data_IF_878790042856
#
_entry.id   IF_878790042856
#
_cell.length_a   1.000
_cell.length_b   1.000
_cell.length_c   1.000
_cell.angle_alpha   90.00
_cell.angle_beta   90.00
_cell.angle_gamma   90.00
#
_symmetry.space_group_name_H-M   'P 1'
#
loop_
_entity.id
_entity.type
_entity.pdbx_description
1 polymer ?
#
# COMPACT_ATOMS: atom_id res chain seq x y z
N UNK A 1 -14.67 0.39 24.60
CA UNK A 1 -14.71 0.38 26.07
C UNK A 1 -13.51 -0.09 26.77
N UNK A 2 -12.47 -0.50 26.35
CA UNK A 2 -11.66 -0.05 27.05
C UNK A 2 -10.56 0.67 27.68
N UNK A 3 -10.92 1.96 26.78
CA UNK A 3 -10.49 3.41 27.49
C UNK A 3 -11.24 4.43 28.74
N UNK A 4 -12.15 3.76 29.47
CA UNK A 4 -12.70 4.51 30.35
C UNK A 4 -12.40 3.89 32.04
N UNK A 5 -11.49 2.98 31.56
CA UNK A 5 -11.02 2.19 33.27
C UNK A 5 -9.86 2.82 34.01
N UNK A 6 -9.08 3.84 32.94
CA UNK A 6 -7.58 4.33 33.77
C UNK A 6 -8.21 6.03 34.58
N UNK A 7 -9.34 6.10 34.30
CA UNK A 7 -9.29 7.97 35.04
C UNK A 7 -9.63 7.51 36.24
N UNK A 8 -10.29 6.24 36.67
CA UNK A 8 -10.46 6.32 38.40
C UNK A 8 -9.28 5.81 39.21
N UNK A 9 -8.15 5.96 39.02
CA UNK A 9 -7.40 5.35 39.32
C UNK A 9 -6.91 6.87 40.32
N UNK A 10 -6.46 7.78 39.52
CA UNK A 10 -6.00 9.24 39.96
C UNK A 10 -6.53 9.74 41.49
N UNK A 11 -7.82 9.56 41.71
CA UNK A 11 -8.34 10.38 42.79
C UNK A 11 -8.64 9.47 43.64
N UNK A 12 -7.65 8.39 43.94
CA UNK A 12 -7.99 7.54 45.33
C UNK A 12 -6.33 7.83 45.88
N UNK A 13 -5.60 8.48 45.58
CA UNK A 13 -3.73 8.63 45.91
C UNK A 13 -3.65 9.90 46.23
N UNK A 14 -4.74 11.01 46.04
CA UNK A 14 -5.11 12.17 46.96
C UNK A 14 -4.87 12.45 48.39
N UNK A 15 -6.16 11.47 48.89
CA UNK A 15 -6.34 11.50 50.40
C UNK A 15 -5.68 10.96 51.43
N UNK A 16 -4.73 9.40 50.90
CA UNK A 16 -4.25 8.90 51.53
C UNK A 16 -3.40 9.91 52.32
N UNK A 17 -2.26 10.92 51.89
CA UNK A 17 -1.55 11.89 52.10
C UNK A 17 -1.38 12.64 53.12
N UNK A 18 -3.16 13.54 53.26
CA UNK A 18 -3.83 14.12 54.40
C UNK A 18 -3.59 13.61 55.53
N UNK A 19 -3.53 12.62 55.58
CA UNK A 19 -4.17 11.48 57.35
C UNK A 19 -2.92 11.21 57.98
N UNK A 20 -1.53 11.15 57.19
CA UNK A 20 -0.51 10.86 57.89
C UNK A 20 0.41 11.99 58.20
N UNK A 21 -0.43 13.27 58.42
CA UNK A 21 0.65 14.74 59.34
C UNK A 21 0.15 14.91 60.32
N UNK A 22 -1.26 14.21 60.70
CA UNK A 22 -0.95 14.72 61.84
C UNK A 22 -1.15 13.88 63.38
N UNK A 23 -0.71 12.84 62.64
CA UNK A 23 0.12 11.41 64.17
C UNK A 23 1.37 11.85 64.79
N UNK A 24 1.97 13.08 64.57
CA UNK A 24 2.91 12.59 65.18
C UNK A 24 3.73 13.63 65.62
N UNK A 25 3.05 14.65 66.73
CA UNK A 25 3.81 14.99 67.87
C UNK A 25 3.40 14.67 69.01
N UNK A 26 4.73 14.59 69.76
CA UNK A 26 4.72 13.68 71.40
C UNK A 26 5.23 12.90 71.66
N UNK A 27 6.19 12.21 72.26
CA UNK A 27 7.36 11.50 72.95
C UNK A 27 8.76 11.07 71.79
N UNK A 28 9.32 11.56 72.43
CA UNK A 28 10.51 10.96 72.89
C UNK A 28 11.65 11.55 72.33
N UNK A 29 12.16 12.55 73.03
CA UNK A 29 13.88 12.79 73.01
C UNK A 29 14.03 12.01 73.92
N UNK A 30 15.05 10.82 73.51
CA UNK A 30 15.90 10.05 74.35
C UNK A 30 16.32 8.62 73.33
N UNK A 31 16.64 8.48 72.49
CA UNK A 31 17.80 7.28 72.26
C UNK A 31 17.79 7.14 70.68
N UNK A 32 19.15 7.33 70.38
CA UNK A 32 19.38 6.80 68.86
C UNK A 32 19.69 7.23 67.60
N UNK A 33 20.97 8.24 67.59
CA UNK A 33 21.81 8.48 66.35
C UNK A 33 21.42 7.60 65.39
N UNK A 34 21.64 6.13 65.89
CA UNK A 34 21.12 4.68 65.24
C UNK A 34 19.55 5.07 64.06
N UNK A 35 19.49 4.78 64.80
CA UNK A 35 17.82 4.70 64.38
C UNK A 35 17.55 6.15 62.90
N UNK A 36 17.56 7.29 63.26
CA UNK A 36 18.12 7.87 62.16
C UNK A 36 19.01 7.90 61.42
N UNK A 37 19.76 7.40 61.30
CA UNK A 37 20.96 7.24 60.25
C UNK A 37 20.70 5.60 59.75
N UNK A 38 19.15 4.75 60.19
CA UNK A 38 19.04 3.28 59.31
C UNK A 38 18.00 4.07 58.30
N UNK A 39 17.11 4.69 58.76
CA UNK A 39 15.94 5.25 57.98
C UNK A 39 16.58 6.10 57.27
N UNK A 40 17.60 7.17 57.30
CA UNK A 40 17.83 7.58 56.51
C UNK A 40 18.64 7.38 55.35
N UNK A 41 18.90 6.12 55.29
CA UNK A 41 20.03 4.78 54.53
C UNK A 41 18.70 4.19 53.48
N UNK A 42 17.15 3.59 54.64
CA UNK A 42 16.26 3.12 53.96
C UNK A 42 15.64 4.45 52.49
N UNK A 43 15.23 5.15 53.19
CA UNK A 43 15.10 6.63 52.32
C UNK A 43 16.09 6.56 51.21
N UNK A 44 17.59 6.52 51.19
CA UNK A 44 18.05 6.93 50.11
C UNK A 44 17.82 5.57 48.71
N UNK A 45 17.52 4.57 49.70
CA UNK A 45 18.01 2.86 48.53
C UNK A 45 16.40 2.97 48.17
N UNK A 46 15.14 3.46 49.04
CA UNK A 46 14.13 3.73 48.48
C UNK A 46 13.86 4.69 47.15
N UNK A 47 15.02 5.85 47.58
CA UNK A 47 14.75 6.53 46.24
C UNK A 47 15.46 6.49 44.65
N UNK A 48 16.70 5.65 45.43
CA UNK A 48 18.06 4.98 44.33
C UNK A 48 17.00 4.18 43.61
N UNK A 49 15.80 3.28 43.86
CA UNK A 49 14.80 2.51 43.42
C UNK A 49 13.89 2.95 42.73
N UNK A 50 13.45 4.05 43.27
CA UNK A 50 12.14 4.97 43.00
C UNK A 50 13.10 5.48 41.65
N UNK A 51 13.81 6.26 41.05
CA UNK A 51 15.05 6.57 40.11
C UNK A 51 15.27 5.65 39.33
N UNK A 52 15.46 4.08 39.25
CA UNK A 52 15.70 3.34 38.98
C UNK A 52 14.41 3.21 38.01
N UNK A 53 12.96 3.00 38.61
CA UNK A 53 12.01 2.48 38.28
C UNK A 53 11.50 3.37 37.26
N UNK A 54 11.49 5.08 37.30
CA UNK A 54 11.25 5.97 36.17
C UNK A 54 12.17 5.95 35.05
N UNK A 55 13.43 5.29 35.30
CA UNK A 55 14.10 5.90 33.67
C UNK A 55 14.01 4.50 34.05
N UNK A 56 13.63 3.40 33.81
CA UNK A 56 13.11 2.03 32.94
C UNK A 56 11.71 2.13 32.53
N UNK A 57 10.79 3.06 33.32
CA UNK A 57 9.41 3.22 33.05
C UNK A 57 9.37 4.63 31.54
N UNK A 58 10.33 5.49 31.47
CA UNK A 58 10.41 6.01 30.95
C UNK A 58 11.26 5.43 29.64
N UNK A 59 12.45 4.72 29.60
CA UNK A 59 13.01 3.93 28.32
C UNK A 59 11.99 3.03 27.82
N UNK A 60 10.78 1.97 28.48
CA UNK A 60 10.06 1.28 27.78
C UNK A 60 8.93 2.22 27.43
N UNK A 61 8.67 3.68 27.72
CA UNK A 61 7.86 3.92 26.90
C UNK A 61 8.29 5.16 25.87
N UNK A 62 9.68 5.33 25.32
CA UNK A 62 10.21 5.70 24.55
C UNK A 62 10.47 4.38 23.85
N UNK A 63 10.48 3.43 24.07
CA UNK A 63 10.86 1.89 23.10
C UNK A 63 9.23 2.15 22.60
N UNK A 64 8.40 1.84 23.67
CA UNK A 64 6.57 1.68 22.87
C UNK A 64 6.68 2.81 21.55
N UNK A 65 6.83 3.96 21.95
CA UNK A 65 6.72 4.69 20.80
C UNK A 65 7.28 4.75 19.78
N UNK A 66 8.35 4.23 19.98
CA UNK A 66 8.89 3.92 18.65
C UNK A 66 8.54 2.97 17.79
N UNK A 67 8.54 1.53 18.15
CA UNK A 67 7.58 0.78 17.87
C UNK A 67 5.96 0.88 17.89
N UNK A 68 5.48 1.68 18.25
CA UNK A 68 4.19 1.94 18.10
C UNK A 68 4.05 2.71 16.47
N UNK A 69 5.39 3.45 15.94
CA UNK A 69 5.75 4.35 14.86
C UNK A 69 6.05 3.43 13.80
N UNK A 70 7.05 2.56 14.23
CA UNK A 70 8.08 1.49 13.33
C UNK A 70 6.55 0.36 12.60
N UNK A 71 5.37 0.34 13.57
CA UNK A 71 4.74 -0.66 13.14
C UNK A 71 3.72 0.10 12.62
N UNK A 72 3.10 1.36 12.32
CA UNK A 72 2.51 2.09 11.68
C UNK A 72 2.88 2.16 10.30
N UNK A 73 4.50 2.45 9.84
CA UNK A 73 4.98 2.50 8.76
C UNK A 73 5.10 0.87 8.51
N UNK A 74 4.99 -0.17 9.00
CA UNK A 74 5.29 -1.23 8.19
C UNK A 74 4.17 -1.81 8.19
N UNK A 75 3.05 -0.93 8.49
CA UNK A 75 1.81 -1.31 8.57
C UNK A 75 0.86 -0.76 6.52
N UNK A 76 1.59 0.25 6.92
CA UNK A 76 1.18 1.18 5.78
C UNK A 76 2.26 0.32 4.27
N UNK A 77 3.09 0.33 4.68
CA UNK A 77 4.29 -0.18 3.13
C UNK A 77 3.81 -1.57 3.03
N UNK A 78 3.43 -2.55 3.88
CA UNK A 78 2.95 -4.15 3.53
C UNK A 78 1.59 -3.51 3.33
N UNK A 79 0.59 -2.45 3.46
CA UNK A 79 -0.91 -2.34 2.49
C UNK A 79 -0.43 -2.03 1.22
N UNK A 80 0.72 -1.27 0.75
CA UNK A 80 0.67 -0.88 -0.70
C UNK A 80 1.47 -1.90 -1.32
N UNK A 81 2.38 -2.77 -0.72
CA UNK A 81 2.69 -3.78 -1.22
C UNK A 81 1.85 -4.98 -1.60
N UNK A 82 1.00 -5.24 -0.78
CA UNK A 82 -0.23 -6.40 -0.85
C UNK A 82 -1.08 -5.46 -2.54
N UNK A 83 -1.06 -4.08 -2.56
CA UNK A 83 -2.18 -3.75 -3.71
C UNK A 83 -1.31 -3.87 -4.62
N UNK A 84 -0.01 -3.46 -4.55
CA UNK A 84 1.23 -3.49 -6.00
C UNK A 84 1.42 -4.92 -6.70
N UNK A 85 1.70 -6.23 -5.42
CA UNK A 85 1.74 -7.43 -5.26
C UNK A 85 0.05 -8.06 -6.56
N UNK A 86 -1.24 -7.96 -5.92
CA UNK A 86 -2.06 -7.74 -6.82
C UNK A 86 -2.20 -7.18 -8.01
N UNK A 87 -1.97 -6.43 -8.10
CA UNK A 87 -1.65 -5.58 -9.47
C UNK A 87 -0.72 -6.23 -10.80
N UNK A 88 0.25 -6.81 -10.35
CA UNK A 88 1.45 -7.36 -10.66
C UNK A 88 1.03 -8.66 -10.98
N UNK A 89 0.10 -9.60 -10.51
CA UNK A 89 -0.69 -10.75 -10.57
C UNK A 89 -1.71 -11.14 -11.45
N UNK A 90 -2.61 -9.56 -11.70
CA UNK A 90 -3.58 -9.08 -12.62
C UNK A 90 -2.38 -9.13 -13.98
N UNK A 91 -1.77 -8.39 -14.03
CA UNK A 91 -0.83 -8.10 -14.80
C UNK A 91 -0.14 -9.12 -15.94
N UNK A 92 0.77 -10.08 -14.61
CA UNK A 92 1.14 -11.12 -15.49
C UNK A 92 -0.15 -11.99 -16.09
N UNK A 93 -1.24 -12.12 -15.71
CA UNK A 93 -2.01 -13.60 -15.96
C UNK A 93 -2.70 -12.91 -17.10
N UNK A 94 -2.64 -11.59 -17.40
CA UNK A 94 -3.84 -10.79 -18.78
C UNK A 94 -2.25 -11.24 -19.59
N UNK A 95 -1.19 -10.57 -19.34
CA UNK A 95 -0.19 -11.07 -20.55
C UNK A 95 -0.14 -12.08 -21.29
N UNK A 96 -0.54 -13.31 -20.63
CA UNK A 96 -0.95 -14.94 -20.95
C UNK A 96 -1.53 -15.15 -21.71
N UNK A 97 -2.75 -14.28 -21.30
CA UNK A 97 -4.24 -14.12 -21.98
C UNK A 97 -4.51 -13.58 -23.38
N UNK A 98 -3.96 -12.39 -23.43
CA UNK A 98 -3.78 -11.42 -24.49
C UNK A 98 -3.67 -12.15 -25.92
N UNK A 99 -2.11 -13.09 -25.80
CA UNK A 99 -2.07 -13.75 -27.27
C UNK A 99 -3.17 -14.76 -27.51
N UNK A 100 -4.52 -14.93 -26.82
CA UNK A 100 -5.11 -16.00 -27.34
C UNK A 100 -6.44 -14.75 -27.98
N UNK A 101 -6.49 -13.81 -27.41
CA UNK A 101 -7.22 -12.57 -28.14
C UNK A 101 -6.74 -11.76 -28.90
N UNK A 102 -5.40 -12.22 -29.67
CA UNK A 102 -4.82 -11.83 -30.70
C UNK A 102 -5.47 -12.93 -31.77
N UNK A 103 -5.16 -14.07 -31.49
CA UNK A 103 -5.67 -14.98 -32.39
C UNK A 103 -7.19 -15.48 -32.57
N UNK A 104 -7.79 -14.60 -31.78
CA UNK A 104 -9.14 -14.21 -32.00
C UNK A 104 -9.42 -13.32 -32.62
N UNK A 105 -8.90 -12.13 -33.12
CA UNK A 105 -8.96 -11.00 -33.65
C UNK A 105 -8.24 -11.32 -35.03
N UNK A 106 -7.47 -11.72 -35.16
CA UNK A 106 -7.12 -12.89 -36.86
C UNK A 106 -7.65 -13.67 -37.19
N UNK A 107 -9.04 -14.71 -36.39
CA UNK A 107 -10.43 -15.41 -37.13
C UNK A 107 -10.92 -14.34 -37.64
N UNK A 108 -11.17 -12.92 -36.70
CA UNK A 108 -12.63 -11.90 -36.83
C UNK A 108 -12.31 -11.47 -38.08
N UNK A 109 -10.94 -11.37 -38.72
CA UNK A 109 -10.68 -10.45 -39.68
C UNK A 109 -10.30 -11.71 -40.89
N UNK A 110 -10.26 -13.01 -40.45
CA UNK A 110 -10.29 -14.02 -42.13
C UNK A 110 -11.42 -13.91 -42.40
N UNK A 111 -11.04 -14.17 -44.11
CA UNK A 111 -11.92 -14.49 -45.37
C UNK A 111 -12.95 -15.17 -44.48
N UNK A 112 -14.18 -15.37 -44.20
CA UNK A 112 -15.02 -16.71 -43.96
C UNK A 112 -16.37 -16.26 -45.19
N UNK A 113 -17.20 -17.14 -45.02
CA UNK A 113 -18.72 -16.88 -45.70
C UNK A 113 -19.60 -17.50 -45.02
N UNK A 114 -19.18 -17.85 -43.65
CA UNK A 114 -20.12 -18.35 -42.41
C UNK A 114 -20.14 -17.12 -41.81
N UNK A 115 -21.27 -16.41 -42.08
CA UNK A 115 -21.48 -15.00 -41.50
C UNK A 115 -21.89 -15.36 -39.72
N UNK A 116 -22.39 -17.02 -39.68
CA UNK A 116 -22.86 -17.22 -37.91
C UNK A 116 -21.31 -17.39 -37.39
N UNK A 117 -20.17 -17.93 -37.88
CA UNK A 117 -19.35 -17.98 -37.46
C UNK A 117 -18.23 -16.75 -37.06
N UNK A 118 -18.50 -15.62 -38.01
CA UNK A 118 -17.73 -14.23 -37.78
C UNK A 118 -18.41 -14.32 -36.44
N UNK A 119 -20.08 -13.71 -36.76
CA UNK A 119 -20.66 -13.17 -35.65
C UNK A 119 -20.23 -13.73 -34.41
N UNK A 120 -20.26 -15.39 -34.24
CA UNK A 120 -19.94 -16.43 -32.90
C UNK A 120 -18.54 -15.27 -32.15
N UNK A 121 -17.37 -14.89 -33.20
CA UNK A 121 -15.85 -15.01 -32.49
C UNK A 121 -16.31 -13.10 -32.54
N UNK A 122 -16.74 -12.41 -33.13
CA UNK A 122 -17.01 -10.72 -32.93
C UNK A 122 -17.46 -10.88 -31.33
N UNK A 123 -18.65 -11.56 -30.79
CA UNK A 123 -19.21 -11.62 -29.70
C UNK A 123 -18.79 -12.32 -28.72
N UNK A 124 -17.84 -13.00 -28.91
CA UNK A 124 -16.42 -13.64 -27.77
C UNK A 124 -15.56 -12.24 -27.74
N UNK A 125 -15.36 -11.59 -28.94
CA UNK A 125 -13.88 -10.32 -28.38
C UNK A 125 -15.15 -9.23 -27.71
N UNK A 126 -16.30 -9.31 -27.78
CA UNK A 126 -17.02 -8.53 -27.25
C UNK A 126 -16.73 -8.46 -25.47
N UNK A 127 -17.04 -9.99 -25.54
CA UNK A 127 -17.50 -10.18 -23.75
C UNK A 127 -15.90 -10.84 -22.96
N UNK A 128 -14.51 -10.42 -23.93
CA UNK A 128 -13.20 -10.85 -23.57
C UNK A 128 -13.21 -9.14 -23.37
N UNK A 129 -13.50 -8.25 -23.94
CA UNK A 129 -13.20 -6.70 -23.43
C UNK A 129 -13.74 -6.29 -22.21
N UNK A 130 -14.89 -6.60 -21.99
CA UNK A 130 -16.21 -6.39 -21.11
C UNK A 130 -14.82 -6.88 -19.39
N UNK A 131 -14.57 -8.23 -19.80
CA UNK A 131 -14.11 -8.91 -19.34
C UNK A 131 -12.72 -7.90 -18.84
N UNK A 132 -12.30 -7.51 -19.51
CA UNK A 132 -10.78 -7.11 -18.76
C UNK A 132 -10.89 -5.18 -18.64
N UNK A 133 -12.09 -4.50 -18.62
CA UNK A 133 -12.91 -3.77 -18.31
C UNK A 133 -12.76 -4.26 -16.86
N UNK A 134 -13.43 -5.19 -16.39
CA UNK A 134 -13.58 -5.43 -15.17
C UNK A 134 -12.95 -5.83 -14.15
N UNK A 135 -11.19 -6.19 -14.72
CA UNK A 135 -10.18 -6.06 -14.48
C UNK A 135 -9.16 -4.66 -14.83
N UNK A 136 -9.96 -3.79 -15.08
CA UNK A 136 -9.50 -2.09 -14.87
C UNK A 136 -8.18 -1.98 -16.09
N UNK A 137 -8.43 -3.36 -16.93
CA UNK A 137 -7.21 -3.11 -17.94
C UNK A 137 -8.42 -2.91 -19.06
N UNK A 138 -7.26 -1.53 -19.96
CA UNK A 138 -7.85 -0.30 -21.07
C UNK A 138 -7.02 -0.95 -22.34
N UNK A 139 -7.80 -1.12 -23.53
CA UNK A 139 -6.64 -1.13 -24.73
C UNK A 139 -6.21 0.53 -25.35
N UNK A 140 -4.68 0.09 -25.29
CA UNK A 140 -4.30 1.49 -25.73
C UNK A 140 -4.59 1.97 -27.21
N UNK A 141 -5.93 2.92 -27.42
CA UNK A 141 -5.66 3.15 -28.84
C UNK A 141 -5.20 4.00 -29.29
N UNK A 142 -4.60 3.36 -29.92
CA UNK A 142 -3.33 4.27 -31.18
C UNK A 142 -3.67 4.54 -32.69
N UNK A 143 -4.34 4.14 -33.35
CA UNK A 143 -4.55 4.60 -34.30
C UNK A 143 -5.11 5.55 -34.64
N UNK A 144 -4.45 6.23 -35.83
CA UNK A 144 -4.67 7.56 -36.28
C UNK A 144 -4.03 8.75 -35.55
N UNK A 145 -3.01 8.14 -34.39
CA UNK A 145 -2.08 8.91 -33.56
C UNK A 145 -0.72 9.18 -33.74
N UNK A 146 -0.26 10.42 -33.17
CA UNK A 146 0.83 10.32 -33.39
C UNK A 146 1.77 9.58 -32.96
N UNK A 147 2.91 8.87 -32.88
CA UNK A 147 3.74 7.94 -32.63
C UNK A 147 4.43 7.92 -30.98
N UNK A 148 3.71 7.03 -30.30
CA UNK A 148 4.78 7.25 -28.55
C UNK A 148 5.60 6.29 -28.64
N UNK A 149 7.21 6.58 -28.24
CA UNK A 149 7.82 5.31 -27.70
C UNK A 149 7.35 5.00 -26.52
N UNK A 150 6.82 5.21 -25.70
CA UNK A 150 6.17 5.07 -24.26
C UNK A 150 5.32 4.03 -24.36
N UNK A 151 4.01 3.88 -25.06
CA UNK A 151 2.89 2.98 -25.08
C UNK A 151 2.80 2.24 -26.80
N UNK A 152 3.79 2.68 -27.58
CA UNK A 152 3.58 1.94 -29.18
C UNK A 152 5.11 1.11 -29.28
N UNK A 153 5.40 0.45 -29.68
CA UNK A 153 6.72 -0.26 -30.49
C UNK A 153 6.42 -0.35 -32.52
N UNK A 154 7.23 0.47 -33.08
CA UNK A 154 6.73 0.41 -34.51
C UNK A 154 7.77 -0.51 -35.02
N UNK A 155 7.39 -1.21 -35.76
CA UNK A 155 7.56 -2.43 -37.01
C UNK A 155 8.46 -2.35 -37.93
N UNK A 156 7.30 -1.91 -38.26
CA UNK A 156 7.38 -1.24 -39.92
C UNK A 156 7.00 0.90 -40.34
N UNK A 157 7.53 1.07 -41.20
CA UNK A 157 7.56 2.55 -41.74
C UNK A 157 7.00 2.24 -43.30
N UNK A 158 6.02 3.11 -43.62
CA UNK A 158 5.30 2.58 -44.91
C UNK A 158 5.26 4.00 -45.62
N UNK A 159 5.26 4.96 -46.89
CA UNK A 159 5.14 5.76 -47.26
C UNK A 159 3.94 6.74 -46.43
N UNK A 160 3.87 7.46 -46.18
CA UNK A 160 2.18 8.38 -45.99
C UNK A 160 1.01 8.04 -46.96
N UNK A 161 -0.15 7.35 -46.16
CA UNK A 161 -0.86 7.30 -47.90
C UNK A 161 -1.23 8.89 -47.26
N UNK A 162 -2.35 9.17 -48.60
CA UNK A 162 -2.88 10.60 -48.97
C UNK A 162 -3.65 10.89 -47.95
N UNK A 163 -2.59 12.32 -46.87
CA UNK A 163 -4.07 12.67 -46.05
C UNK A 163 -3.71 12.67 -44.90
N UNK A 164 -2.37 11.42 -44.21
CA UNK A 164 -1.94 11.49 -43.19
C UNK A 164 -0.46 12.19 -42.96
N UNK A 165 -0.11 12.54 -41.97
CA UNK A 165 1.04 13.20 -41.39
C UNK A 165 2.23 12.08 -40.75
N UNK A 166 3.49 12.54 -41.53
CA UNK A 166 4.65 11.95 -41.03
C UNK A 166 4.88 11.37 -39.61
N UNK A 167 4.62 10.16 -39.13
CA UNK A 167 4.64 9.92 -37.62
C UNK A 167 3.75 9.52 -37.13
N UNK A 168 2.64 9.20 -37.98
CA UNK A 168 1.33 9.00 -37.31
C UNK A 168 1.07 7.63 -37.54
N UNK A 169 -0.12 6.86 -36.41
CA UNK A 169 -0.01 5.20 -36.69
C UNK A 169 -1.24 4.88 -37.68
N UNK A 170 -0.66 4.21 -38.80
CA UNK A 170 -1.34 3.93 -40.25
C UNK A 170 -2.24 2.81 -39.85
N UNK A 171 -1.71 1.31 -38.78
CA UNK A 171 -2.04 0.25 -38.63
C UNK A 171 -1.75 -0.36 -37.58
N UNK A 172 -2.23 -0.90 -36.75
CA UNK A 172 -2.22 -2.14 -35.59
C UNK A 172 -2.37 -3.18 -36.23
N UNK A 173 -1.09 -3.81 -35.57
CA UNK A 173 -0.64 -5.13 -35.93
C UNK A 173 -1.37 -5.92 -34.69
N UNK A 174 -0.96 -5.53 -33.58
CA UNK A 174 -1.13 -6.14 -32.37
C UNK A 174 -1.79 -5.09 -31.26
N UNK A 175 -2.44 -4.78 -30.40
CA UNK A 175 -3.32 -4.19 -29.43
C UNK A 175 -2.50 -4.01 -28.41
N UNK A 176 -1.99 -2.92 -27.93
CA UNK A 176 -1.45 -2.86 -26.57
C UNK A 176 -2.60 -2.37 -25.30
N UNK A 177 -2.37 -3.05 -24.11
CA UNK A 177 -3.19 -2.97 -22.99
C UNK A 177 -2.32 -2.39 -21.93
N UNK A 178 -3.13 -1.96 -21.23
CA UNK A 178 -2.48 -1.13 -20.13
C UNK A 178 -3.59 -1.40 -18.44
N UNK A 179 -2.93 -1.67 -17.36
CA UNK A 179 -3.30 -1.64 -16.34
C UNK A 179 -3.41 -0.33 -14.94
N UNK A 180 -4.61 0.73 -15.33
CA UNK A 180 -4.35 1.84 -14.74
C UNK A 180 -2.23 2.82 -15.36
N UNK A 181 -1.44 2.88 -14.71
CA UNK A 181 -0.04 3.90 -15.08
C UNK A 181 0.59 2.56 -15.48
N UNK A 182 0.36 0.81 -15.08
CA UNK A 182 1.49 -0.09 -15.98
C UNK A 182 1.04 -0.59 -17.12
N UNK A 183 1.93 -0.22 -17.87
CA UNK A 183 1.68 -0.88 -19.57
C UNK A 183 2.07 -2.57 -18.90
N UNK A 184 0.93 -3.53 -19.78
CA UNK A 184 1.19 -4.55 -19.65
C UNK A 184 1.68 -5.47 -20.87
N UNK A 185 1.52 -4.49 -22.51
CA UNK A 185 1.97 -4.77 -23.57
C UNK A 185 1.76 -3.65 -24.55
N UNK A 186 2.75 -3.30 -24.58
CA UNK A 186 2.96 -2.00 -25.71
C UNK A 186 2.26 -2.49 -27.51
N UNK A 187 1.46 -1.52 -27.74
CA UNK A 187 0.74 -1.70 -28.63
C UNK A 187 2.10 -1.71 -29.86
N UNK A 188 1.74 -2.50 -31.03
CA UNK A 188 3.06 -2.90 -32.01
C UNK A 188 1.77 -2.32 -33.62
N UNK A 189 2.83 -1.28 -33.98
CA UNK A 189 2.42 -0.18 -35.22
C UNK A 189 3.10 -0.38 -35.93
N UNK A 190 2.22 0.40 -37.08
CA UNK A 190 3.29 0.75 -38.56
C UNK A 190 2.79 2.20 -38.32
N UNK A 191 3.99 2.84 -38.98
CA UNK A 191 4.03 4.17 -38.59
C UNK A 191 4.39 4.97 -40.15
N UNK A 192 3.66 5.74 -40.24
CA UNK A 192 3.42 6.96 -41.93
C UNK A 192 5.43 7.37 -41.77
N UNK A 193 6.24 7.46 -42.70
CA UNK A 193 6.98 8.05 -43.11
C UNK A 193 7.01 9.56 -43.56
#
# INVERSE_FOLDING_TARGET
EMLRSLVGSEMCIRDSEQAAAEAATEEDKKKDGGWFNKKAREMEAVKAKLDAAEKNAAQAKDQLLRMAAEYDNYRKRSTREADQKFGDGVSHAVEKIIPILDTLNMAANAPTTDENYKKGVVMTLDKAAKALEALHVEEIEVLGKPFDPNFMNAVQQIPAPDGQESGTVVTVFQKGYKLGDKIIRHATVVVAE
#
